data_IF_771241914701
#
_entry.id   IF_771241914701
#
_cell.length_a   1.000
_cell.length_b   1.000
_cell.length_c   1.000
_cell.angle_alpha   90.00
_cell.angle_beta   90.00
_cell.angle_gamma   90.00
#
_symmetry.space_group_name_H-M   'P 1'
#
loop_
_entity.id
_entity.type
_entity.pdbx_description
1 polymer ?
#
# COMPACT_ATOMS: atom_id res chain seq x y z
N UNK A 1 12.10 -1.17 9.57
CA UNK A 1 11.50 -0.73 10.88
C UNK A 1 11.38 0.63 10.71
N UNK A 2 10.26 1.13 11.09
CA UNK A 2 10.02 2.25 11.60
C UNK A 2 11.04 2.80 12.36
N UNK A 3 11.88 3.69 12.60
CA UNK A 3 13.07 3.89 13.62
C UNK A 3 12.06 4.93 14.40
N UNK A 4 12.07 3.52 15.72
CA UNK A 4 11.62 4.98 17.32
C UNK A 4 10.30 4.49 17.05
N UNK A 5 9.34 4.23 16.26
CA UNK A 5 7.90 4.42 15.74
C UNK A 5 7.01 5.04 15.31
N UNK A 6 8.12 6.14 14.73
CA UNK A 6 7.71 6.92 13.73
C UNK A 6 6.85 6.70 12.65
N UNK A 7 5.41 7.18 12.44
CA UNK A 7 4.76 6.57 11.54
C UNK A 7 4.41 7.50 10.50
N UNK A 8 4.93 8.97 10.80
CA UNK A 8 4.88 9.68 9.80
C UNK A 8 5.26 9.62 8.64
N UNK A 9 6.73 8.71 7.91
CA UNK A 9 6.83 8.11 6.75
C UNK A 9 5.60 7.44 5.98
N UNK A 10 5.05 6.74 6.45
CA UNK A 10 3.83 5.84 6.07
C UNK A 10 2.55 6.46 5.66
N UNK A 11 2.28 7.23 6.53
CA UNK A 11 1.57 8.36 6.41
C UNK A 11 1.49 9.24 5.18
N UNK A 12 2.59 10.06 5.22
CA UNK A 12 2.96 11.27 3.85
C UNK A 12 2.45 10.15 3.19
N UNK A 13 3.50 8.86 2.62
CA UNK A 13 2.89 8.09 1.25
C UNK A 13 1.63 7.74 1.25
N UNK A 14 0.89 7.10 2.37
CA UNK A 14 -0.35 7.16 2.15
C UNK A 14 -1.42 8.15 1.82
N UNK A 15 -1.15 9.81 2.36
CA UNK A 15 -1.57 10.66 1.90
C UNK A 15 -1.48 10.37 0.45
N UNK A 16 -0.66 10.70 -0.06
CA UNK A 16 0.38 11.26 -1.87
C UNK A 16 -0.24 10.02 -2.59
N UNK A 17 -0.56 8.74 -2.00
CA UNK A 17 -0.45 8.21 -3.04
C UNK A 17 -1.88 7.28 -3.33
N UNK A 18 -2.73 7.10 -1.85
CA UNK A 18 -4.19 6.59 -1.51
C UNK A 18 -4.94 7.67 -1.65
N UNK A 19 -4.54 8.68 0.02
CA UNK A 19 -6.15 9.19 0.27
C UNK A 19 -6.70 10.38 -0.94
N UNK A 20 -4.95 10.81 -1.25
CA UNK A 20 -5.35 12.24 -2.24
C UNK A 20 -6.23 12.06 -3.35
N UNK A 21 -5.83 10.68 -3.88
CA UNK A 21 -6.63 11.01 -5.38
C UNK A 21 -8.13 10.83 -5.04
N UNK A 22 -8.69 10.37 -3.65
CA UNK A 22 -9.71 10.65 -3.66
C UNK A 22 -10.63 9.17 -4.77
N UNK A 23 -11.79 10.13 -5.14
CA UNK A 23 -13.09 8.97 -5.92
C UNK A 23 -12.43 9.89 -7.34
N UNK A 24 -11.51 10.32 -8.08
CA UNK A 24 -11.06 10.57 -9.13
C UNK A 24 -10.18 9.12 -9.75
N UNK A 25 -9.89 8.63 -9.05
CA UNK A 25 -9.39 7.30 -9.67
C UNK A 25 -9.87 5.78 -9.22
N UNK A 26 -10.03 5.13 -9.96
CA UNK A 26 -10.82 3.79 -10.06
C UNK A 26 -9.95 3.32 -9.23
N UNK A 27 -9.69 1.52 -8.22
CA UNK A 27 -9.21 1.02 -7.62
C UNK A 27 -7.82 0.55 -8.83
N UNK A 28 -8.43 0.19 -9.65
CA UNK A 28 -7.13 -0.48 -10.54
C UNK A 28 -6.38 0.76 -10.96
N UNK A 29 -6.50 1.34 -11.47
CA UNK A 29 -5.99 2.83 -11.83
C UNK A 29 -5.08 3.34 -10.41
N UNK A 30 -5.32 3.44 -9.17
CA UNK A 30 -4.68 3.71 -8.19
C UNK A 30 -3.49 3.00 -7.79
N UNK A 31 -4.05 1.71 -7.99
CA UNK A 31 -2.94 0.34 -7.79
C UNK A 31 -2.07 0.60 -8.70
N UNK A 32 -1.76 0.66 -10.08
CA UNK A 32 -0.91 0.80 -11.16
C UNK A 32 0.05 2.05 -10.41
N UNK A 33 -0.77 3.10 -10.58
CA UNK A 33 -0.17 4.59 -10.04
C UNK A 33 0.96 4.23 -8.60
N UNK A 34 0.30 3.86 -7.79
CA UNK A 34 0.93 3.56 -6.41
C UNK A 34 1.82 2.18 -6.05
N UNK A 35 1.27 1.29 -6.75
CA UNK A 35 2.43 0.13 -6.74
C UNK A 35 2.90 -0.77 -7.76
N UNK A 36 1.97 -0.14 -9.18
CA UNK A 36 3.13 -0.25 -10.28
C UNK A 36 2.26 -1.75 -10.64
N UNK A 37 1.37 -2.15 -10.19
CA UNK A 37 0.35 -3.65 -10.70
C UNK A 37 -0.90 -3.21 -10.37
N UNK A 38 -2.22 -4.01 -11.36
CA UNK A 38 -3.72 -3.85 -10.32
C UNK A 38 -3.68 -4.78 -8.74
N UNK A 39 -4.80 -5.17 -8.76
CA UNK A 39 -5.01 -6.23 -7.67
C UNK A 39 -4.42 -7.61 -8.14
N UNK A 40 -3.22 -7.77 -7.30
CA UNK A 40 -2.61 -9.15 -6.95
C UNK A 40 -3.07 -9.63 -5.16
N UNK A 41 -3.46 -11.01 -5.22
CA UNK A 41 -3.45 -11.34 -3.89
C UNK A 41 -2.21 -11.98 -3.38
N UNK A 42 -1.19 -12.08 -4.08
CA UNK A 42 -0.08 -13.21 -3.98
C UNK A 42 0.87 -11.89 -2.75
N UNK A 43 1.05 -10.28 -2.83
CA UNK A 43 1.92 -10.08 -1.67
C UNK A 43 1.36 -10.56 -0.26
N UNK A 44 0.01 -10.40 0.08
CA UNK A 44 -1.21 -10.97 0.96
C UNK A 44 -0.76 -12.44 1.47
N UNK A 45 -0.45 -13.78 0.45
CA UNK A 45 -0.37 -14.97 0.44
C UNK A 45 1.09 -14.79 0.95
N UNK A 46 2.12 -14.49 0.49
CA UNK A 46 3.42 -14.54 1.27
C UNK A 46 3.66 -13.57 2.76
N UNK A 47 2.82 -12.78 2.66
CA UNK A 47 2.61 -12.28 4.30
C UNK A 47 2.11 -13.31 5.27
N UNK A 48 0.91 -13.93 4.83
CA UNK A 48 0.83 -14.90 5.69
C UNK A 48 1.45 -16.29 6.41
N UNK A 49 2.12 -16.45 4.54
CA UNK A 49 2.67 -17.64 4.65
C UNK A 49 4.55 -17.34 6.06
N UNK A 50 4.76 -15.95 6.27
CA UNK A 50 5.51 -15.79 6.89
C UNK A 50 5.40 -15.30 8.42
N UNK A 51 4.01 -14.85 8.64
CA UNK A 51 3.48 -14.94 10.00
C UNK A 51 2.81 -16.20 10.43
N UNK A 52 2.42 -17.03 9.87
CA UNK A 52 1.22 -18.36 10.12
C UNK A 52 2.80 -19.48 10.84
N UNK A 53 3.80 -19.60 9.71
CA UNK A 53 5.12 -20.78 9.99
C UNK A 53 5.92 -19.89 11.30
#
# INVERSE_FOLDING_TARGET
MLVAGDVAPIRDWLRDHVHRPGRRRDTEELLRDAVGSGLDPEPFLRHLERVVA
#
